data_IF_510818859094
#
_entry.id   IF_510818859094
#
_cell.length_a   1.000
_cell.length_b   1.000
_cell.length_c   1.000
_cell.angle_alpha   90.00
_cell.angle_beta   90.00
_cell.angle_gamma   90.00
#
_symmetry.space_group_name_H-M   'P 1'
#
loop_
_entity.id
_entity.type
_entity.pdbx_description
1 polymer ?
#
# COMPACT_ATOMS: atom_id res chain seq x y z
N UNK A 1 -18.72 9.14 -35.75
CA UNK A 1 -18.70 7.65 -34.83
C UNK A 1 -16.99 8.15 -34.26
N UNK A 2 -16.21 8.91 -35.18
CA UNK A 2 -14.65 8.82 -34.51
C UNK A 2 -14.71 9.83 -34.11
N UNK A 3 -15.09 10.99 -34.44
CA UNK A 3 -14.90 12.29 -33.57
C UNK A 3 -16.07 12.42 -32.08
N UNK A 4 -16.48 11.58 -32.03
CA UNK A 4 -17.48 11.04 -30.78
C UNK A 4 -16.76 10.41 -29.56
N UNK A 5 -16.09 9.36 -30.00
CA UNK A 5 -15.50 8.11 -29.24
C UNK A 5 -14.18 9.22 -28.78
N UNK A 6 -13.18 10.60 -29.90
CA UNK A 6 -11.87 10.82 -29.16
C UNK A 6 -12.41 12.26 -28.25
N UNK A 7 -13.91 12.88 -28.55
CA UNK A 7 -14.44 13.36 -27.37
C UNK A 7 -14.48 12.45 -26.12
N UNK A 8 -15.23 11.56 -25.82
CA UNK A 8 -15.18 10.64 -24.43
C UNK A 8 -13.58 10.51 -23.57
N UNK A 9 -13.00 10.57 -24.57
CA UNK A 9 -11.52 9.89 -24.43
C UNK A 9 -10.63 10.88 -24.19
N UNK A 10 -11.00 11.91 -24.59
CA UNK A 10 -10.38 13.63 -23.85
C UNK A 10 -10.71 14.04 -22.65
N UNK A 11 -12.41 13.55 -22.10
CA UNK A 11 -13.04 13.92 -21.16
C UNK A 11 -12.47 12.98 -19.82
N UNK A 12 -11.76 13.13 -18.81
CA UNK A 12 -11.81 12.59 -17.43
C UNK A 12 -12.82 11.91 -17.08
N UNK A 13 -13.19 10.83 -16.96
CA UNK A 13 -13.69 9.79 -16.50
C UNK A 13 -13.89 10.32 -14.64
N UNK A 14 -14.77 10.96 -14.52
CA UNK A 14 -14.94 12.15 -12.97
C UNK A 14 -15.62 11.31 -12.05
N UNK A 15 -16.25 10.03 -12.68
CA UNK A 15 -16.84 8.98 -11.80
C UNK A 15 -16.29 8.05 -11.51
N UNK A 16 -15.21 8.03 -11.98
CA UNK A 16 -13.76 6.51 -12.05
C UNK A 16 -13.41 7.29 -11.21
N UNK A 17 -12.63 8.39 -10.87
CA UNK A 17 -11.46 9.60 -10.05
C UNK A 17 -12.40 9.48 -8.71
N UNK A 18 -13.25 9.75 -9.17
CA UNK A 18 -14.17 10.53 -7.69
C UNK A 18 -14.28 8.79 -6.67
N UNK A 19 -14.88 7.88 -7.46
CA UNK A 19 -14.86 6.58 -6.82
C UNK A 19 -13.92 6.06 -6.67
N UNK A 20 -12.92 6.13 -7.03
CA UNK A 20 -11.15 5.45 -6.96
C UNK A 20 -10.92 6.32 -5.50
N UNK A 21 -11.30 7.81 -5.57
CA UNK A 21 -10.84 8.33 -3.96
C UNK A 21 -11.85 8.38 -3.03
N UNK A 22 -13.30 8.06 -3.13
CA UNK A 22 -13.95 7.51 -1.98
C UNK A 22 -13.12 6.44 -1.74
N UNK A 23 -12.79 5.40 -2.77
CA UNK A 23 -12.70 4.08 -1.91
C UNK A 23 -11.30 4.26 -0.60
N UNK A 24 -10.40 4.67 -1.37
CA UNK A 24 -8.82 5.08 -0.83
C UNK A 24 -9.10 5.54 0.83
N UNK A 25 -9.84 6.67 0.10
CA UNK A 25 -9.96 7.74 1.19
C UNK A 25 -11.09 6.84 2.58
N UNK A 26 -11.67 6.09 2.70
CA UNK A 26 -12.64 5.28 3.14
C UNK A 26 -11.85 3.79 4.15
N UNK A 27 -10.86 3.86 3.07
CA UNK A 27 -9.89 2.77 3.25
C UNK A 27 -9.06 3.30 4.41
N UNK A 28 -8.21 4.28 4.01
CA UNK A 28 -7.31 4.53 4.84
C UNK A 28 -8.16 5.66 6.46
N UNK A 29 -8.99 5.75 6.41
CA UNK A 29 -10.13 6.00 7.45
C UNK A 29 -10.23 4.91 8.29
N UNK A 30 -10.53 3.70 7.68
CA UNK A 30 -10.89 1.85 8.46
C UNK A 30 -12.35 2.12 8.83
N UNK A 31 -12.66 3.11 8.48
CA UNK A 31 -14.46 3.14 8.89
C UNK A 31 -15.61 3.76 7.32
N UNK A 32 -16.67 3.49 6.92
CA UNK A 32 -17.81 4.14 6.52
C UNK A 32 -18.95 4.46 6.93
N UNK A 33 -19.45 5.03 7.93
CA UNK A 33 -20.66 5.45 8.33
C UNK A 33 -21.40 6.05 7.51
N UNK A 34 -23.16 5.75 7.05
CA UNK A 34 -23.60 6.34 6.26
C UNK A 34 -23.88 8.30 6.08
N UNK A 35 -23.36 8.48 7.18
CA UNK A 35 -23.26 10.20 7.64
C UNK A 35 -21.91 10.72 6.75
N UNK A 36 -20.58 9.60 6.92
CA UNK A 36 -19.31 9.99 5.92
C UNK A 36 -19.24 9.61 5.01
N UNK A 37 -20.24 8.55 4.19
CA UNK A 37 -20.48 8.27 2.92
C UNK A 37 -21.03 9.75 2.46
N UNK A 38 -22.11 10.03 2.70
CA UNK A 38 -23.23 11.50 2.81
C UNK A 38 -22.19 12.10 2.44
N UNK A 39 -21.50 12.51 3.30
CA UNK A 39 -20.48 13.98 3.41
C UNK A 39 -19.37 13.91 2.16
N UNK A 40 -18.57 12.70 1.75
CA UNK A 40 -17.96 12.30 0.46
C UNK A 40 -18.86 12.72 -0.70
N UNK A 41 -20.08 12.45 -0.83
CA UNK A 41 -21.14 11.88 -1.78
C UNK A 41 -21.25 14.05 -2.06
N UNK A 42 -21.36 14.72 -1.30
CA UNK A 42 -21.48 16.33 -1.07
C UNK A 42 -20.19 16.60 -1.78
N UNK A 43 -19.03 16.33 -1.31
CA UNK A 43 -17.63 16.98 -1.44
C UNK A 43 -17.37 16.59 -3.33
N UNK A 44 -17.63 15.33 -3.02
CA UNK A 44 -17.08 14.84 -4.74
C UNK A 44 -17.74 14.88 -6.04
N UNK A 45 -18.90 14.69 -5.50
CA UNK A 45 -20.04 14.97 -6.69
C UNK A 45 -21.04 16.32 -6.63
N UNK A 46 -22.11 16.38 -5.92
CA UNK A 46 -22.99 17.29 -5.59
C UNK A 46 -22.54 18.79 -6.10
N UNK A 47 -21.63 19.34 -4.52
CA UNK A 47 -21.08 20.78 -4.33
C UNK A 47 -19.77 21.01 -5.00
N UNK A 48 -19.22 19.59 -5.04
CA UNK A 48 -17.63 19.53 -5.48
C UNK A 48 -16.82 20.47 -4.98
N UNK A 49 -16.25 20.56 -3.62
CA UNK A 49 -15.69 21.19 -2.99
C UNK A 49 -13.86 21.15 -3.22
N UNK A 50 -13.37 21.84 -4.35
CA UNK A 50 -12.29 21.63 -4.92
C UNK A 50 -10.74 21.07 -3.85
N UNK A 51 -11.23 22.47 -2.44
CA UNK A 51 -9.72 22.29 -1.72
C UNK A 51 -10.08 21.31 -0.45
N UNK A 52 -11.51 20.94 -0.44
CA UNK A 52 -11.53 19.42 0.51
C UNK A 52 -10.91 17.97 -0.84
N UNK A 53 -11.24 18.02 -1.58
CA UNK A 53 -11.14 17.36 -2.59
C UNK A 53 -9.13 17.24 -2.83
N UNK A 54 -8.55 18.22 -2.73
CA UNK A 54 -7.18 18.38 -2.50
C UNK A 54 -6.41 17.89 -1.10
N UNK A 55 -7.50 18.25 -0.36
CA UNK A 55 -6.96 17.29 0.90
C UNK A 55 -6.63 16.07 1.12
N UNK A 56 -7.88 15.54 0.86
CA UNK A 56 -8.11 14.31 0.75
C UNK A 56 -6.90 13.50 0.02
N UNK A 57 -6.55 13.88 -1.33
CA UNK A 57 -6.00 13.65 -2.08
C UNK A 57 -4.56 13.76 -1.42
N UNK A 58 -4.13 14.66 -0.98
CA UNK A 58 -2.76 14.32 0.08
C UNK A 58 -2.98 13.70 1.23
N UNK A 59 -4.50 13.38 1.78
CA UNK A 59 -4.13 12.85 2.77
C UNK A 59 -4.05 11.26 2.41
N UNK A 60 -4.98 10.70 1.42
CA UNK A 60 -4.34 9.57 0.94
C UNK A 60 -3.06 9.26 0.52
N UNK A 61 -2.56 10.37 -0.46
CA UNK A 61 -1.24 10.13 -0.80
C UNK A 61 -0.27 9.60 0.31
N UNK A 62 -0.41 10.73 1.68
CA UNK A 62 0.56 10.32 2.32
C UNK A 62 0.46 9.13 3.29
N UNK A 63 -0.69 8.77 3.54
CA UNK A 63 -1.11 7.34 3.88
C UNK A 63 -0.38 5.86 3.16
N UNK A 64 -1.10 5.88 1.64
CA UNK A 64 -0.39 5.16 1.08
C UNK A 64 1.32 5.04 0.86
N UNK A 65 1.95 6.12 1.57
CA UNK A 65 3.33 6.29 1.22
C UNK A 65 3.39 5.57 2.48
N UNK A 66 3.20 6.33 3.13
CA UNK A 66 4.21 5.12 4.87
C UNK A 66 3.53 3.72 4.76
N UNK A 67 2.56 3.30 4.55
CA UNK A 67 2.02 2.21 4.57
C UNK A 67 2.62 0.94 3.84
N UNK A 68 3.14 1.48 2.49
CA UNK A 68 4.17 1.33 1.50
C UNK A 68 5.81 1.56 2.18
N UNK A 69 6.61 2.02 2.45
CA UNK A 69 7.28 1.98 3.29
C UNK A 69 7.57 1.15 4.28
N UNK A 70 6.27 0.66 5.15
CA UNK A 70 6.66 0.10 6.27
C UNK A 70 6.56 -1.70 5.72
N UNK A 71 5.62 -2.05 4.75
CA UNK A 71 5.51 -3.10 4.20
C UNK A 71 7.17 -3.69 3.56
N UNK A 72 7.93 -2.67 2.81
CA UNK A 72 9.02 -2.67 2.21
C UNK A 72 10.50 -2.80 3.16
N UNK A 73 10.22 -1.83 4.49
CA UNK A 73 10.99 -2.52 5.85
C UNK A 73 10.68 -3.87 6.30
N UNK A 74 9.19 -4.17 6.33
CA UNK A 74 8.70 -5.52 7.51
C UNK A 74 9.33 -6.14 6.37
N UNK A 75 9.27 -6.48 4.83
CA UNK A 75 9.71 -7.50 3.88
C UNK A 75 11.69 -7.61 4.26
N UNK A 76 12.52 -6.41 3.84
CA UNK A 76 13.60 -6.27 4.21
C UNK A 76 13.84 -7.38 5.63
N UNK A 77 13.53 -6.72 6.87
CA UNK A 77 13.53 -7.62 8.13
C UNK A 77 13.38 -8.97 7.86
N UNK A 78 12.45 -9.29 7.19
CA UNK A 78 12.10 -10.65 6.82
C UNK A 78 13.04 -11.75 6.06
N UNK A 79 13.79 -10.94 5.33
CA UNK A 79 15.17 -11.33 4.54
C UNK A 79 16.17 -11.62 5.15
N UNK A 80 16.39 -10.57 6.16
CA UNK A 80 17.57 -10.44 7.01
C UNK A 80 17.32 -11.78 8.32
N UNK A 81 16.44 -11.84 8.84
CA UNK A 81 16.07 -13.01 9.58
C UNK A 81 16.21 -14.25 8.88
N UNK A 82 16.06 -14.30 7.73
CA UNK A 82 16.32 -15.43 6.89
C UNK A 82 17.68 -16.28 6.54
N UNK A 83 17.98 -14.82 6.42
CA UNK A 83 19.63 -14.91 6.13
C UNK A 83 20.59 -15.29 7.12
N UNK A 84 20.22 -15.28 8.47
CA UNK A 84 20.80 -15.04 9.70
C UNK A 84 20.34 -16.66 10.08
N UNK A 85 19.60 -16.89 10.07
CA UNK A 85 19.04 -18.74 10.35
C UNK A 85 19.73 -19.51 9.61
N UNK A 86 20.10 -19.10 8.45
CA UNK A 86 21.07 -20.08 7.28
C UNK A 86 22.13 -20.35 7.55
N UNK A 87 22.97 -18.90 8.24
CA UNK A 87 23.99 -18.81 8.25
C UNK A 87 24.52 -19.35 9.76
N UNK A 88 23.29 -19.31 10.30
CA UNK A 88 23.50 -19.68 11.93
C UNK A 88 23.19 -21.74 11.74
N UNK A 89 22.73 -21.81 11.01
CA UNK A 89 22.31 -23.60 10.90
C UNK A 89 23.66 -23.93 10.19
N UNK A 90 24.34 -23.31 9.09
CA UNK A 90 25.42 -23.80 8.68
C UNK A 90 26.73 -23.55 9.54
N UNK A 91 27.09 -22.20 10.19
CA UNK A 91 28.38 -22.43 11.53
C UNK A 91 28.23 -23.69 12.25
N UNK A 92 26.80 -23.88 12.96
CA UNK A 92 26.70 -24.82 13.74
C UNK A 92 26.39 -26.16 13.31
N UNK A 93 26.68 -26.90 12.07
CA UNK A 93 27.03 -27.93 11.14
C UNK A 93 28.08 -28.07 10.88
N UNK A 94 28.98 -27.02 10.64
CA UNK A 94 30.21 -27.25 10.38
C UNK A 94 31.19 -27.39 11.73
N UNK A 95 30.61 -26.78 13.15
CA UNK A 95 30.93 -26.87 14.52
C UNK A 95 30.65 -28.53 14.91
N UNK A 96 29.91 -28.41 14.49
CA UNK A 96 29.56 -29.78 15.11
C UNK A 96 30.00 -31.13 14.11
N UNK A 97 30.78 -30.95 12.92
CA UNK A 97 31.26 -31.63 12.17
C UNK A 97 33.19 -31.30 12.59
N UNK A 98 33.52 -30.26 12.96
CA UNK A 98 34.79 -30.50 13.04
C UNK A 98 35.15 -30.93 15.04
N UNK A 99 34.06 -30.91 15.27
CA UNK A 99 34.25 -31.73 17.02
C UNK A 99 34.18 -33.34 16.92
N UNK A 100 32.99 -33.60 15.85
CA UNK A 100 33.57 -35.30 15.82
C UNK A 100 34.26 -35.95 14.98
N UNK A 101 35.38 -35.03 14.15
CA UNK A 101 36.21 -35.31 13.69
C UNK A 101 37.43 -35.63 13.97
N UNK A 102 37.60 -34.22 15.38
CA UNK A 102 38.54 -34.77 16.66
C UNK A 102 38.31 -35.36 17.59
N UNK A 103 36.64 -36.19 17.85
CA UNK A 103 36.63 -37.43 18.80
C UNK A 103 37.01 -38.89 17.78
N UNK A 104 37.25 -38.80 16.63
CA UNK A 104 37.34 -39.99 15.83
C UNK A 104 38.43 -40.33 15.61
N UNK A 105 39.57 -39.15 16.06
CA UNK A 105 41.07 -39.05 16.00
C UNK A 105 42.57 -39.31 17.55
#
# INVERSE_FOLDING_TARGET
MLAIALYFAKYPDYNRINNDLKYRYIKMKGEASSEQIEELEDILELNRYNTKIKQMLQDVETYENVIKKQAALAEQARLKEQAAKELGSKAKSIKDKAITDKLEK
#
